data_IF_762744129380
#
_entry.id   IF_762744129380
#
_cell.length_a   1.000
_cell.length_b   1.000
_cell.length_c   1.000
_cell.angle_alpha   90.00
_cell.angle_beta   90.00
_cell.angle_gamma   90.00
#
_symmetry.space_group_name_H-M   'P 1'
#
loop_
_entity.id
_entity.type
_entity.pdbx_description
1 polymer ?
#
# COMPACT_ATOMS: atom_id res chain seq x y z
N UNK A 1 -6.17 -45.74 -5.16
CA UNK A 1 -6.58 -45.38 -6.57
C UNK A 1 -7.14 -43.76 -6.70
N UNK A 2 -6.95 -42.66 -6.79
CA UNK A 2 -7.04 -41.30 -6.86
C UNK A 2 -6.47 -40.82 -7.92
N UNK A 3 -6.84 -40.68 -9.09
CA UNK A 3 -6.21 -40.53 -10.33
C UNK A 3 -7.45 -40.11 -11.22
N UNK A 4 -7.93 -38.53 -11.90
CA UNK A 4 -8.55 -38.65 -12.62
C UNK A 4 -9.62 -37.54 -12.21
N UNK A 5 -9.33 -36.44 -11.92
CA UNK A 5 -10.18 -35.15 -12.07
C UNK A 5 -9.95 -34.02 -12.20
N UNK A 6 -8.33 -34.01 -11.84
CA UNK A 6 -7.62 -32.54 -11.68
C UNK A 6 -7.41 -32.01 -12.88
N UNK A 7 -7.26 -32.61 -14.22
CA UNK A 7 -7.21 -32.10 -15.56
C UNK A 7 -7.92 -31.36 -16.27
N UNK A 8 -9.10 -30.92 -15.67
CA UNK A 8 -10.21 -29.95 -16.12
C UNK A 8 -10.50 -29.00 -15.54
N UNK A 9 -9.88 -28.39 -14.40
CA UNK A 9 -10.18 -27.22 -13.86
C UNK A 9 -9.89 -26.21 -14.29
N UNK A 10 -10.37 -25.14 -14.62
CA UNK A 10 -9.99 -23.82 -15.27
C UNK A 10 -9.94 -22.86 -14.31
N UNK A 11 -8.68 -22.72 -13.86
CA UNK A 11 -8.15 -21.16 -13.03
C UNK A 11 -9.36 -20.58 -13.08
N UNK A 12 -9.90 -19.26 -12.62
CA UNK A 12 -10.44 -18.45 -12.59
C UNK A 12 -9.33 -17.41 -11.86
N UNK A 13 -9.32 -15.94 -12.44
CA UNK A 13 -8.22 -15.23 -12.08
C UNK A 13 -8.67 -14.05 -10.86
N UNK A 14 -8.52 -13.55 -10.12
CA UNK A 14 -9.06 -12.10 -9.17
C UNK A 14 -8.92 -11.25 -10.27
N UNK A 15 -10.03 -10.84 -10.15
CA UNK A 15 -10.48 -9.34 -11.12
C UNK A 15 -9.26 -8.72 -11.58
N UNK A 16 -8.56 -8.44 -10.28
CA UNK A 16 -7.71 -7.38 -11.01
C UNK A 16 -6.71 -8.31 -11.89
N UNK A 17 -6.68 -9.17 -12.53
CA UNK A 17 -5.89 -10.02 -12.98
C UNK A 17 -6.46 -10.39 -14.48
N UNK A 18 -8.17 -10.52 -14.65
CA UNK A 18 -9.14 -10.22 -15.33
C UNK A 18 -9.01 -9.48 -16.38
N UNK A 19 -9.17 -9.95 -17.53
CA UNK A 19 -8.60 -8.81 -19.01
C UNK A 19 -10.21 -8.25 -19.28
N UNK A 20 -10.05 -6.91 -18.78
CA UNK A 20 -10.58 -5.85 -19.18
C UNK A 20 -10.39 -4.91 -20.28
N UNK A 21 -9.12 -4.42 -20.35
CA UNK A 21 -8.57 -3.94 -21.71
C UNK A 21 -7.01 -3.46 -20.77
N UNK A 22 -6.37 -2.74 -21.82
CA UNK A 22 -4.38 -2.41 -21.58
C UNK A 22 -4.20 -2.44 -20.29
N UNK A 23 -4.98 -1.87 -19.29
CA UNK A 23 -4.17 -1.84 -17.45
C UNK A 23 -4.64 -3.28 -17.12
N UNK A 24 -5.10 -3.79 -17.23
CA UNK A 24 -5.26 -5.66 -17.15
C UNK A 24 -4.14 -6.94 -17.40
N UNK A 25 -3.72 -6.06 -19.39
CA UNK A 25 -3.63 -6.85 -19.74
C UNK A 25 -2.38 -7.84 -19.94
N UNK A 26 -1.16 -7.33 -18.90
CA UNK A 26 0.13 -7.14 -18.05
C UNK A 26 -0.02 -8.46 -17.00
N UNK A 27 -0.99 -7.84 -15.82
CA UNK A 27 -1.44 -8.96 -15.38
C UNK A 27 -2.14 -10.33 -15.70
N UNK A 28 -3.05 -9.71 -16.75
CA UNK A 28 -3.65 -11.18 -17.44
C UNK A 28 -2.43 -12.07 -18.13
N UNK A 29 -1.86 -11.36 -19.25
CA UNK A 29 -0.75 -12.35 -19.72
C UNK A 29 -0.15 -12.93 -18.82
N UNK A 30 0.53 -12.48 -17.37
CA UNK A 30 1.40 -13.80 -17.04
C UNK A 30 0.86 -14.24 -16.55
N UNK A 31 -0.53 -14.61 -15.84
CA UNK A 31 -1.02 -15.10 -15.27
C UNK A 31 -1.67 -16.34 -16.20
N UNK A 32 -1.71 -16.29 -17.79
CA UNK A 32 -2.33 -17.18 -18.67
C UNK A 32 -1.08 -17.60 -18.56
N UNK A 33 0.48 -17.17 -19.17
CA UNK A 33 1.31 -17.52 -19.52
C UNK A 33 1.74 -19.17 -18.35
N UNK A 34 2.12 -18.37 -16.70
CA UNK A 34 1.88 -19.18 -15.97
C UNK A 34 1.59 -20.53 -15.92
N UNK A 35 0.14 -20.75 -15.75
CA UNK A 35 -0.79 -21.59 -15.77
C UNK A 35 -1.00 -22.61 -16.57
N UNK A 36 -0.62 -21.73 -17.88
CA UNK A 36 -0.43 -22.95 -19.41
C UNK A 36 1.00 -23.49 -19.24
N UNK A 37 2.08 -22.94 -18.47
CA UNK A 37 3.29 -23.35 -18.44
C UNK A 37 3.69 -24.53 -17.33
N UNK A 38 2.95 -24.41 -15.95
CA UNK A 38 3.04 -25.15 -15.09
C UNK A 38 2.03 -26.65 -15.50
N UNK A 39 0.82 -26.84 -16.29
CA UNK A 39 0.29 -27.80 -17.03
C UNK A 39 0.93 -28.05 -17.93
N UNK A 40 2.45 -27.74 -18.72
CA UNK A 40 2.56 -28.63 -19.63
C UNK A 40 2.34 -28.06 -21.10
N UNK A 41 1.28 -27.05 -21.02
CA UNK A 41 0.25 -26.98 -22.24
C UNK A 41 0.62 -25.50 -23.01
N UNK A 42 2.15 -25.28 -22.91
CA UNK A 42 2.91 -24.33 -24.02
C UNK A 42 2.33 -24.11 -25.08
N UNK A 43 2.71 -25.46 -25.71
CA UNK A 43 2.69 -25.61 -27.26
C UNK A 43 1.27 -25.21 -28.00
N UNK A 44 0.34 -25.04 -27.02
CA UNK A 44 -1.23 -24.69 -27.44
C UNK A 44 -1.14 -23.40 -27.50
N UNK A 45 -0.93 -22.76 -26.70
CA UNK A 45 -0.57 -21.45 -26.53
C UNK A 45 0.30 -20.62 -27.42
N UNK A 46 1.14 -21.56 -27.66
CA UNK A 46 2.23 -20.65 -28.71
C UNK A 46 2.07 -21.23 -30.10
N UNK A 47 1.34 -21.95 -30.08
CA UNK A 47 0.86 -22.83 -31.72
C UNK A 47 2.00 -24.30 -32.36
N UNK A 48 2.81 -23.97 -31.06
CA UNK A 48 4.02 -25.18 -31.64
C UNK A 48 3.26 -26.57 -31.63
N UNK A 49 2.35 -27.03 -30.98
CA UNK A 49 1.84 -28.30 -31.27
C UNK A 49 0.35 -28.19 -32.17
N UNK A 50 0.69 -28.44 -33.58
CA UNK A 50 -0.29 -28.15 -34.65
C UNK A 50 -1.23 -29.29 -34.46
N UNK A 51 -2.67 -28.99 -34.98
CA UNK A 51 -3.74 -29.77 -34.54
C UNK A 51 -3.22 -30.97 -35.29
N UNK A 52 -3.12 -32.44 -35.37
CA UNK A 52 -2.84 -33.29 -35.96
C UNK A 52 -3.87 -34.34 -37.24
N UNK A 53 -2.86 -34.00 -38.46
CA UNK A 53 -3.69 -34.63 -39.61
C UNK A 53 -3.98 -36.01 -39.72
N UNK A 54 -5.43 -36.15 -40.26
CA UNK A 54 -5.33 -37.95 -40.56
C UNK A 54 -4.48 -39.05 -40.99
N UNK A 55 -3.75 -38.28 -41.75
CA UNK A 55 -2.09 -38.79 -42.30
C UNK A 55 -1.25 -39.98 -41.43
N UNK A 56 -1.49 -39.03 -39.97
CA UNK A 56 -0.68 -39.34 -39.18
C UNK A 56 -1.00 -40.91 -38.36
N UNK A 57 -1.83 -41.19 -38.30
CA UNK A 57 -2.62 -41.95 -37.35
C UNK A 57 -2.61 -43.41 -37.99
N UNK A 58 -1.89 -43.90 -38.65
CA UNK A 58 -1.59 -45.03 -39.82
C UNK A 58 -0.81 -46.31 -38.00
N UNK A 59 -0.05 -45.80 -37.38
CA UNK A 59 0.25 -46.52 -36.52
C UNK A 59 0.34 -45.81 -34.77
N UNK A 60 -0.12 -46.46 -33.55
CA UNK A 60 0.16 -45.39 -32.59
C UNK A 60 -1.45 -45.08 -31.68
N UNK A 61 -1.65 -45.25 -30.50
CA UNK A 61 -1.45 -46.19 -29.76
C UNK A 61 -2.40 -46.42 -28.52
N UNK A 62 -2.90 -47.08 -27.66
CA UNK A 62 -3.73 -47.76 -26.93
C UNK A 62 -3.78 -46.59 -25.83
N UNK A 63 -2.49 -46.13 -25.23
CA UNK A 63 -2.22 -45.70 -24.11
C UNK A 63 -2.29 -43.97 -24.03
N UNK A 64 -2.91 -43.70 -23.07
CA UNK A 64 -2.45 -41.79 -22.76
C UNK A 64 -1.77 -41.02 -23.22
N UNK A 65 -1.23 -40.38 -23.61
CA UNK A 65 0.28 -39.74 -23.68
C UNK A 65 0.02 -38.42 -23.12
N UNK A 66 1.62 -38.22 -22.19
CA UNK A 66 2.13 -37.42 -21.43
C UNK A 66 1.44 -35.99 -22.40
N UNK A 67 1.26 -34.83 -21.44
CA UNK A 67 -0.02 -33.90 -21.17
C UNK A 67 1.09 -32.94 -22.00
N UNK A 68 2.34 -32.58 -21.92
CA UNK A 68 3.77 -32.53 -23.09
C UNK A 68 4.05 -33.27 -24.16
N UNK A 69 3.45 -34.14 -24.58
CA UNK A 69 3.41 -34.81 -26.03
C UNK A 69 3.16 -33.49 -26.97
N UNK A 70 4.57 -33.31 -27.82
CA UNK A 70 4.37 -33.01 -29.14
C UNK A 70 3.30 -33.65 -29.87
N UNK A 71 3.40 -34.62 -29.93
CA UNK A 71 2.38 -35.69 -30.71
C UNK A 71 0.89 -36.34 -30.36
N UNK A 72 0.56 -35.69 -29.53
CA UNK A 72 -1.20 -36.01 -29.03
C UNK A 72 -2.02 -36.73 -30.12
N UNK A 73 -2.90 -37.54 -29.60
CA UNK A 73 -4.10 -37.93 -30.28
C UNK A 73 -4.94 -37.14 -31.04
N UNK A 74 -6.22 -37.28 -32.00
CA UNK A 74 -6.70 -36.44 -32.01
C UNK A 74 -7.84 -35.49 -30.79
N UNK A 75 -8.45 -36.07 -30.15
CA UNK A 75 -8.70 -36.39 -28.88
C UNK A 75 -8.01 -35.44 -27.94
N UNK A 76 -6.86 -35.86 -27.68
CA UNK A 76 -6.12 -35.24 -26.52
C UNK A 76 -5.99 -34.05 -26.84
N UNK A 77 -5.35 -33.79 -28.41
CA UNK A 77 -5.12 -32.19 -28.82
C UNK A 77 -6.48 -31.64 -28.28
N UNK A 78 -7.75 -31.99 -29.20
CA UNK A 78 -9.04 -31.18 -28.63
C UNK A 78 -9.16 -30.42 -27.55
N UNK A 79 -9.35 -31.59 -26.80
CA UNK A 79 -9.21 -31.75 -24.96
C UNK A 79 -8.38 -30.75 -24.54
N UNK A 80 -6.55 -30.70 -24.77
CA UNK A 80 -5.84 -29.73 -24.48
C UNK A 80 -5.88 -28.11 -24.82
N UNK A 81 -6.34 -28.36 -26.27
CA UNK A 81 -6.58 -26.88 -26.56
C UNK A 81 -7.85 -26.76 -26.16
N UNK A 82 -9.10 -26.96 -25.91
CA UNK A 82 -10.19 -26.46 -25.57
C UNK A 82 -9.85 -25.74 -24.47
N UNK A 83 -8.86 -26.64 -23.08
CA UNK A 83 -8.29 -25.97 -22.03
C UNK A 83 -7.93 -24.75 -21.86
N UNK A 84 -7.05 -24.53 -23.11
CA UNK A 84 -5.97 -23.57 -23.13
C UNK A 84 -6.88 -22.52 -23.53
N UNK A 85 -7.54 -22.25 -24.73
CA UNK A 85 -8.67 -21.52 -24.88
C UNK A 85 -9.90 -21.12 -23.91
N UNK A 86 -9.85 -21.98 -23.13
CA UNK A 86 -10.74 -21.89 -21.83
C UNK A 86 -10.48 -20.81 -20.97
N UNK A 87 -9.15 -21.11 -20.41
CA UNK A 87 -8.30 -20.23 -19.84
C UNK A 87 -7.93 -18.89 -20.57
N UNK A 88 -7.89 -19.14 -21.79
CA UNK A 88 -7.88 -17.26 -21.38
C UNK A 88 -9.10 -17.03 -21.99
N UNK A 89 -10.54 -17.72 -22.51
CA UNK A 89 -11.91 -16.65 -22.51
C UNK A 89 -12.21 -16.61 -21.36
N UNK A 90 -12.13 -17.66 -20.34
CA UNK A 90 -13.35 -17.37 -19.17
C UNK A 90 -12.50 -15.96 -18.30
N UNK A 91 -11.23 -15.43 -18.71
CA UNK A 91 -10.27 -14.81 -17.90
C UNK A 91 -10.44 -13.38 -17.99
N UNK A 92 -11.37 -13.38 -19.53
CA UNK A 92 -11.84 -11.99 -19.94
C UNK A 92 -13.29 -11.66 -19.75
N UNK A 93 -13.52 -10.37 -18.82
CA UNK A 93 -14.60 -9.60 -18.22
C UNK A 93 -15.73 -9.78 -19.90
N UNK A 94 -15.25 -9.12 -20.50
CA UNK A 94 -16.02 -9.37 -21.91
C UNK A 94 -15.19 -9.46 -22.96
N UNK A 95 -15.22 -11.39 -23.06
CA UNK A 95 -14.27 -11.96 -24.33
C UNK A 95 -15.21 -11.39 -26.06
N UNK A 96 -16.74 -11.18 -25.52
CA UNK A 96 -17.12 -10.40 -26.95
C UNK A 96 -16.52 -8.85 -27.49
N UNK A 97 -17.24 -8.13 -26.53
CA UNK A 97 -16.53 -6.99 -26.67
C UNK A 97 -15.16 -6.65 -26.95
N UNK A 98 -13.93 -7.74 -26.15
CA UNK A 98 -12.88 -7.76 -26.75
C UNK A 98 -12.84 -8.43 -28.11
N UNK A 99 -13.51 -8.80 -28.47
CA UNK A 99 -13.66 -9.45 -29.91
C UNK A 99 -12.79 -11.06 -29.95
N UNK A 100 -12.70 -11.92 -28.84
CA UNK A 100 -12.67 -13.20 -28.92
C UNK A 100 -13.83 -13.63 -29.65
N UNK A 101 -13.45 -14.95 -30.62
CA UNK A 101 -14.58 -15.64 -30.99
C UNK A 101 -14.22 -17.06 -30.00
N UNK A 102 -15.62 -17.78 -29.56
CA UNK A 102 -15.20 -19.12 -29.16
C UNK A 102 -14.94 -20.10 -29.72
N UNK A 103 -14.76 -19.68 -30.91
CA UNK A 103 -14.98 -21.07 -32.07
C UNK A 103 -13.21 -21.10 -32.06
N UNK A 104 -12.17 -20.02 -31.95
CA UNK A 104 -10.72 -19.88 -32.48
C UNK A 104 -9.85 -20.66 -31.61
N UNK A 105 -9.03 -20.85 -32.10
CA UNK A 105 -8.22 -21.37 -31.31
C UNK A 105 -7.31 -20.77 -30.42
N UNK A 106 -6.50 -21.52 -29.37
CA UNK A 106 -6.00 -21.05 -28.03
C UNK A 106 -5.19 -19.87 -28.41
N UNK A 107 -4.00 -20.52 -29.77
CA UNK A 107 -3.48 -19.40 -30.16
C UNK A 107 -3.37 -18.86 -30.74
N UNK A 108 -4.71 -18.72 -32.05
CA UNK A 108 -5.40 -17.55 -32.30
C UNK A 108 -5.81 -16.36 -31.97
N UNK A 109 -6.33 -17.02 -30.76
CA UNK A 109 -6.93 -15.81 -30.10
C UNK A 109 -5.26 -14.65 -29.13
N UNK A 110 -4.34 -15.62 -28.62
CA UNK A 110 -3.17 -15.05 -27.82
C UNK A 110 -2.47 -14.38 -28.47
N UNK A 111 -2.47 -14.52 -30.03
CA UNK A 111 -2.22 -13.70 -31.31
C UNK A 111 -2.49 -12.61 -31.27
N UNK A 112 -3.87 -12.51 -31.16
CA UNK A 112 -4.49 -11.21 -31.50
C UNK A 112 -4.44 -10.67 -29.95
N UNK A 113 -4.47 -10.75 -28.88
CA UNK A 113 -4.47 -10.41 -28.01
C UNK A 113 -3.31 -9.51 -27.91
N UNK A 114 -1.74 -10.47 -27.93
CA UNK A 114 -0.32 -9.87 -28.55
C UNK A 114 -0.86 -8.76 -29.28
N UNK A 115 -1.51 -8.87 -30.45
CA UNK A 115 -1.05 -7.52 -31.42
C UNK A 115 -2.46 -6.73 -30.57
N UNK A 116 -3.07 -6.31 -30.14
CA UNK A 116 -3.86 -5.54 -29.54
C UNK A 116 -3.59 -4.85 -28.16
N UNK A 117 -2.96 -5.45 -27.58
CA UNK A 117 -2.58 -4.64 -26.33
C UNK A 117 -0.89 -4.98 -26.20
N UNK A 118 0.11 -5.47 -27.17
CA UNK A 118 1.44 -5.17 -26.84
C UNK A 118 1.88 -4.49 -28.46
N UNK A 119 0.91 -3.59 -28.86
CA UNK A 119 1.23 -2.65 -29.52
C UNK A 119 1.63 -1.23 -28.67
N UNK A 120 2.91 -1.11 -29.28
CA UNK A 120 3.46 0.26 -28.48
C UNK A 120 2.91 1.33 -28.81
N UNK A 121 2.30 2.11 -28.26
CA UNK A 121 1.83 3.61 -28.14
C UNK A 121 2.45 4.40 -27.56
N UNK A 122 3.79 4.89 -28.85
CA UNK A 122 4.47 5.43 -27.56
C UNK A 122 4.37 6.67 -27.40
N UNK A 123 3.06 7.50 -27.97
CA UNK A 123 2.49 8.56 -27.32
C UNK A 123 1.89 8.36 -26.11
N UNK A 124 1.02 7.29 -25.79
CA UNK A 124 0.34 6.46 -24.91
C UNK A 124 1.23 6.78 -23.55
N UNK A 125 2.51 6.14 -23.74
CA UNK A 125 3.80 6.10 -22.92
C UNK A 125 4.35 7.17 -22.58
N UNK A 126 4.20 8.11 -23.82
CA UNK A 126 4.88 9.33 -23.31
C UNK A 126 3.70 10.34 -22.34
N UNK A 127 2.50 9.98 -22.97
CA UNK A 127 1.38 11.02 -21.46
C UNK A 127 1.90 10.30 -20.26
N UNK A 128 1.81 8.98 -19.83
CA UNK A 128 1.64 8.40 -19.28
C UNK A 128 3.16 8.57 -18.20
N UNK A 129 4.12 8.67 -18.77
CA UNK A 129 5.42 9.43 -17.73
C UNK A 129 5.29 10.69 -17.28
N UNK A 130 5.20 11.47 -18.30
CA UNK A 130 4.91 12.89 -18.45
C UNK A 130 3.67 12.94 -17.14
N UNK A 131 2.43 12.48 -17.16
CA UNK A 131 1.96 12.46 -15.58
C UNK A 131 2.97 12.16 -14.37
N UNK A 132 2.95 10.56 -14.76
CA UNK A 132 3.64 10.57 -13.51
C UNK A 132 4.96 11.47 -13.14
N UNK A 133 6.12 12.07 -14.32
CA UNK A 133 6.76 13.04 -13.42
C UNK A 133 6.21 14.41 -12.89
N UNK A 134 4.74 14.95 -13.19
CA UNK A 134 4.23 16.08 -13.43
C UNK A 134 3.41 16.41 -11.94
N UNK A 135 2.94 14.64 -11.73
CA UNK A 135 2.12 14.74 -10.56
C UNK A 135 3.52 15.45 -9.39
N UNK A 136 2.22 16.13 -8.57
CA UNK A 136 2.49 16.85 -7.28
C UNK A 136 1.81 16.73 -5.99
N UNK A 137 2.51 16.74 -4.82
CA UNK A 137 1.93 16.23 -3.67
C UNK A 137 1.84 17.75 -3.19
N UNK A 138 0.28 17.75 -3.14
CA UNK A 138 -0.40 18.91 -2.16
C UNK A 138 -1.08 18.67 -1.06
N UNK A 139 -0.14 19.29 0.58
CA UNK A 139 -0.37 18.89 1.66
C UNK A 139 -1.65 19.53 1.75
N UNK A 140 -2.29 20.36 1.42
CA UNK A 140 -3.40 20.93 1.85
C UNK A 140 -4.59 20.04 1.29
N UNK A 141 -4.79 19.48 0.19
CA UNK A 141 -5.73 18.45 0.20
C UNK A 141 -5.84 17.38 -0.09
N UNK A 142 -4.49 16.68 0.44
CA UNK A 142 -4.44 14.98 0.35
C UNK A 142 -3.39 14.63 1.62
N UNK A 143 -3.51 13.49 2.16
CA UNK A 143 -2.33 12.74 2.90
C UNK A 143 -1.10 12.12 1.94
N UNK A 144 0.11 12.15 2.82
CA UNK A 144 1.68 11.49 2.34
C UNK A 144 0.88 9.83 1.86
N UNK A 145 -0.30 8.98 2.66
CA UNK A 145 -0.73 7.71 1.91
C UNK A 145 -1.36 7.64 0.95
N UNK A 146 -2.19 9.30 0.31
CA UNK A 146 -2.89 9.12 -0.99
C UNK A 146 -2.10 9.52 -1.83
N UNK A 147 -1.19 10.33 -1.77
CA UNK A 147 -0.08 10.76 -2.76
C UNK A 147 1.01 9.64 -2.78
N UNK A 148 1.21 8.37 -2.07
CA UNK A 148 2.44 7.62 -2.08
C UNK A 148 1.41 6.82 -3.07
N UNK A 149 0.22 6.36 -2.70
CA UNK A 149 -0.85 5.74 -3.38
C UNK A 149 -0.96 5.66 -5.07
N UNK A 150 -1.23 7.14 -4.91
CA UNK A 150 -1.49 8.05 -6.48
C UNK A 150 0.15 7.72 -7.23
N UNK A 151 1.12 8.09 -6.66
CA UNK A 151 2.33 7.71 -7.07
C UNK A 151 2.54 6.20 -8.04
N UNK A 152 2.23 5.36 -6.92
CA UNK A 152 2.07 4.08 -7.32
C UNK A 152 1.43 3.64 -7.93
N UNK A 153 0.05 4.20 -8.54
CA UNK A 153 -0.22 3.76 -9.58
C UNK A 153 0.13 4.11 -10.61
N UNK A 154 0.77 5.85 -10.60
CA UNK A 154 0.93 6.31 -11.84
C UNK A 154 1.96 5.20 -12.36
N UNK A 155 2.95 5.41 -11.60
CA UNK A 155 4.61 4.31 -11.85
C UNK A 155 3.79 2.94 -12.72
N UNK A 156 2.54 1.93 -12.00
CA UNK A 156 1.75 1.15 -12.26
C UNK A 156 1.29 0.90 -13.90
N UNK A 157 0.61 2.15 -14.00
CA UNK A 157 -0.18 2.62 -15.30
C UNK A 157 1.00 2.71 -16.44
N UNK A 158 2.08 3.34 -16.27
CA UNK A 158 3.24 3.57 -17.21
C UNK A 158 3.89 1.79 -17.11
N UNK A 159 4.60 1.31 -16.11
CA UNK A 159 4.55 0.02 -16.90
C UNK A 159 3.65 -0.95 -17.53
N UNK A 160 1.99 -0.83 -17.31
CA UNK A 160 1.57 -1.40 -18.30
C UNK A 160 1.20 -1.33 -19.81
N UNK A 161 1.55 0.15 -20.26
CA UNK A 161 2.07 0.23 -21.26
C UNK A 161 3.45 0.25 -21.99
N UNK A 162 3.91 -0.24 -20.87
CA UNK A 162 5.20 -0.75 -21.56
C UNK A 162 5.84 0.36 -21.25
N UNK A 163 6.31 1.39 -20.56
CA UNK A 163 6.93 1.92 -20.16
C UNK A 163 8.26 1.69 -19.33
N UNK A 164 9.27 2.31 -19.38
CA UNK A 164 10.38 2.09 -18.24
C UNK A 164 10.26 3.28 -17.10
N UNK A 165 10.43 2.71 -15.85
CA UNK A 165 10.89 3.37 -14.65
C UNK A 165 11.80 2.16 -13.95
N UNK A 166 12.98 2.42 -13.45
CA UNK A 166 13.05 1.82 -12.42
C UNK A 166 13.13 2.62 -11.20
N UNK A 167 13.56 1.76 -9.78
CA UNK A 167 13.36 2.28 -8.38
C UNK A 167 14.41 3.65 -8.36
N UNK A 168 15.30 3.54 -9.12
CA UNK A 168 16.13 4.58 -8.82
C UNK A 168 15.29 6.17 -9.18
N UNK A 169 14.99 6.02 -10.28
CA UNK A 169 14.34 6.89 -11.18
C UNK A 169 13.05 6.97 -10.73
N UNK A 170 12.04 6.41 -9.95
CA UNK A 170 11.23 6.51 -9.39
C UNK A 170 11.31 7.61 -8.24
N UNK A 171 12.55 6.87 -7.59
CA UNK A 171 12.96 7.88 -6.14
C UNK A 171 13.15 9.38 -6.55
N UNK A 172 14.06 9.54 -7.50
CA UNK A 172 14.18 11.27 -7.77
C UNK A 172 12.56 11.77 -8.42
N UNK A 173 11.69 11.10 -8.95
CA UNK A 173 10.20 11.44 -9.09
C UNK A 173 9.60 11.86 -7.95
N UNK A 174 9.34 10.95 -7.22
CA UNK A 174 8.67 10.96 -5.80
C UNK A 174 9.51 12.57 -5.15
N UNK A 175 10.60 12.98 -4.93
CA UNK A 175 11.46 13.88 -4.34
C UNK A 175 10.80 14.86 -5.60
N UNK A 176 11.53 14.28 -6.74
CA UNK A 176 10.71 16.34 -7.23
C UNK A 176 9.02 16.18 -7.15
N UNK A 177 8.53 15.25 -6.63
CA UNK A 177 7.21 15.50 -6.32
C UNK A 177 6.75 16.65 -5.16
N UNK A 178 7.45 16.59 -4.70
CA UNK A 178 7.68 17.29 -3.25
C UNK A 178 7.12 19.02 -3.21
N UNK A 179 6.16 19.72 -2.94
CA UNK A 179 5.77 21.37 -3.06
C UNK A 179 6.94 21.95 -3.00
N UNK A 180 7.43 23.34 -3.34
CA UNK A 180 8.40 23.89 -3.65
C UNK A 180 8.53 24.52 -2.36
N UNK A 181 7.68 24.27 -1.51
CA UNK A 181 7.86 25.55 -0.30
C UNK A 181 9.00 24.15 0.80
N UNK A 182 8.95 22.70 0.61
CA UNK A 182 9.82 21.68 1.13
C UNK A 182 11.08 21.72 0.57
N UNK A 183 11.40 22.16 -0.19
CA UNK A 183 12.75 21.93 -1.47
C UNK A 183 13.92 21.74 -0.37
N UNK A 184 14.30 22.82 0.49
CA UNK A 184 15.31 22.29 1.52
C UNK A 184 15.24 21.02 2.41
N UNK A 185 14.23 20.50 2.38
CA UNK A 185 14.18 19.31 3.27
C UNK A 185 14.45 18.48 2.44
N UNK A 186 14.13 18.31 1.49
CA UNK A 186 14.02 17.28 0.34
C UNK A 186 15.62 17.17 -0.44
N UNK A 187 16.34 18.19 -0.53
CA UNK A 187 17.53 18.00 -0.75
C UNK A 187 18.64 17.04 -0.54
N UNK A 188 18.34 16.56 1.01
CA UNK A 188 19.23 15.35 1.27
C UNK A 188 18.16 13.92 1.95
N UNK A 189 17.56 13.89 1.26
CA UNK A 189 16.50 12.82 1.56
C UNK A 189 17.40 11.32 2.03
N UNK A 190 17.48 10.48 2.76
CA UNK A 190 18.61 9.46 2.50
C UNK A 190 17.67 8.04 2.21
N UNK A 191 18.60 7.46 1.93
CA UNK A 191 18.46 6.10 1.20
C UNK A 191 18.40 6.16 -0.32
N UNK A 192 18.63 4.81 -0.90
CA UNK A 192 18.97 4.58 -2.31
C UNK A 192 17.51 4.10 -2.77
N UNK A 193 16.57 4.00 -2.70
CA UNK A 193 14.91 3.43 -2.97
C UNK A 193 14.01 4.45 -2.68
N UNK A 194 13.03 4.19 -3.81
CA UNK A 194 11.80 4.88 -3.64
C UNK A 194 10.99 4.79 -1.61
N UNK A 195 11.21 3.74 -1.73
CA UNK A 195 10.51 3.07 0.09
C UNK A 195 10.92 3.72 0.98
N UNK A 196 12.26 4.22 0.72
CA UNK A 196 13.50 5.00 1.66
C UNK A 196 13.13 6.50 1.96
N UNK A 197 12.74 7.17 0.80
CA UNK A 197 12.03 8.03 0.26
C UNK A 197 11.30 8.30 0.96
N UNK A 198 9.74 7.63 0.40
CA UNK A 198 8.52 8.32 1.25
C UNK A 198 8.25 7.81 2.74
N UNK A 199 9.57 6.63 3.09
CA UNK A 199 9.37 6.15 4.55
C UNK A 199 10.19 8.09 5.30
N UNK A 200 11.07 9.19 4.87
CA UNK A 200 11.47 9.76 5.19
C UNK A 200 10.17 11.08 4.98
N UNK A 201 9.66 10.97 3.33
CA UNK A 201 8.47 12.41 3.55
C UNK A 201 7.16 11.95 4.36
N UNK A 202 6.90 10.60 4.77
CA UNK A 202 6.02 10.32 5.63
C UNK A 202 6.11 10.95 7.65
N UNK A 203 7.34 10.64 7.74
CA UNK A 203 8.13 11.77 8.98
C UNK A 203 8.09 12.79 8.59
N UNK A 204 8.49 13.94 7.71
CA UNK A 204 8.50 14.78 7.14
C UNK A 204 6.94 15.12 7.23
N UNK A 205 6.23 14.87 6.93
CA UNK A 205 4.56 15.32 6.61
C UNK A 205 3.71 15.31 8.37
N UNK A 206 3.90 14.28 9.01
CA UNK A 206 3.85 14.66 10.21
C UNK A 206 4.19 15.44 11.06
N UNK A 207 5.46 15.54 11.18
CA UNK A 207 6.08 17.06 11.84
C UNK A 207 5.33 18.28 11.52
N UNK A 208 5.49 18.49 9.86
CA UNK A 208 4.55 19.67 9.56
C UNK A 208 3.23 19.56 9.87
N UNK A 209 2.26 18.87 9.70
CA UNK A 209 0.99 18.74 10.47
C UNK A 209 1.07 18.54 11.43
N UNK A 210 1.69 18.01 12.56
CA UNK A 210 1.81 18.13 13.83
C UNK A 210 2.27 19.16 14.07
N UNK A 211 3.18 20.19 13.86
CA UNK A 211 3.39 21.72 14.25
C UNK A 211 2.68 22.42 14.10
N UNK A 212 1.54 21.99 12.93
CA UNK A 212 0.31 23.07 12.81
C UNK A 212 -0.81 23.19 13.68
N UNK A 213 -0.92 21.80 14.38
CA UNK A 213 -2.14 21.70 15.51
C UNK A 213 -1.34 21.73 16.71
N UNK A 214 -0.06 22.20 16.79
CA UNK A 214 0.44 22.68 18.29
C UNK A 214 0.21 24.19 18.31
N UNK A 215 -0.56 25.34 17.43
CA UNK A 215 -1.00 26.31 17.87
C UNK A 215 -2.01 26.46 19.06
N UNK A 216 -2.72 25.55 18.92
CA UNK A 216 -3.83 25.38 19.86
C UNK A 216 -3.73 25.40 21.08
N UNK A 217 -2.42 24.26 20.80
CA UNK A 217 -1.98 24.09 22.35
C UNK A 217 -1.55 24.89 23.00
N UNK A 218 -0.54 25.61 22.36
CA UNK A 218 0.02 27.06 22.96
C UNK A 218 -0.38 27.76 23.72
N UNK A 219 -1.76 28.10 22.93
CA UNK A 219 -2.69 29.17 23.11
C UNK A 219 -3.62 27.89 24.48
N UNK A 220 -3.93 26.86 24.82
CA UNK A 220 -4.20 26.42 25.84
C UNK A 220 -3.20 26.42 26.82
N UNK A 221 -1.59 26.80 26.55
CA UNK A 221 -0.76 26.55 27.62
C UNK A 221 -0.64 28.21 28.01
N UNK A 222 -1.01 28.83 27.07
CA UNK A 222 -0.87 30.34 27.68
C UNK A 222 -2.28 30.52 28.28
N UNK A 223 -3.15 29.88 27.74
CA UNK A 223 -4.57 30.31 28.54
C UNK A 223 -4.54 29.69 29.91
N UNK A 224 -3.77 28.52 29.98
CA UNK A 224 -3.47 27.86 31.71
C UNK A 224 -2.73 28.60 32.70
N UNK A 225 -1.61 29.45 31.52
CA UNK A 225 -0.78 30.53 32.46
C UNK A 225 -1.29 31.47 33.22
N UNK A 226 -2.28 32.40 32.34
CA UNK A 226 -2.68 33.38 32.55
C UNK A 226 -3.75 33.02 33.44
N UNK A 227 -4.61 32.32 33.75
CA UNK A 227 -5.76 31.48 34.74
C UNK A 227 -4.90 31.22 35.76
N UNK A 228 -3.68 30.49 35.85
CA UNK A 228 -2.56 30.45 37.21
C UNK A 228 -2.04 31.45 37.43
N UNK A 229 -1.68 32.68 37.02
CA UNK A 229 -1.11 33.96 37.31
C UNK A 229 -2.55 34.83 38.33
N UNK A 230 -3.70 34.72 37.52
CA UNK A 230 -4.65 34.96 38.11
C UNK A 230 -5.23 34.42 39.19
N UNK A 231 -5.28 33.18 39.43
CA UNK A 231 -5.68 32.60 40.63
C UNK A 231 -4.22 32.82 41.67
N UNK A 232 -3.11 33.12 41.55
CA UNK A 232 -1.76 33.23 42.51
C UNK A 232 -2.29 35.22 42.68
N UNK A 233 -2.82 36.14 42.34
CA UNK A 233 -2.73 37.19 42.05
C UNK A 233 -4.08 37.26 43.07
N UNK A 234 -5.01 36.53 42.64
CA UNK A 234 -6.44 37.29 43.42
C UNK A 234 -5.77 35.98 45.05
N UNK A 235 -5.29 35.42 45.22
CA UNK A 235 -4.91 34.25 46.52
C UNK A 235 -4.08 35.65 47.19
N UNK A 236 -2.92 36.57 46.41
CA UNK A 236 -1.88 37.09 47.28
C UNK A 236 -3.22 38.59 47.32
N UNK A 237 -3.77 39.33 46.92
CA UNK A 237 -4.61 39.93 47.06
C UNK A 237 -5.98 39.80 48.31
N UNK A 238 -5.82 38.24 48.45
CA UNK A 238 -6.99 38.21 49.12
C UNK A 238 -6.31 37.94 51.14
N UNK A 239 -5.20 38.47 51.00
CA UNK A 239 -4.06 38.42 52.01
C UNK A 239 -4.07 39.45 52.49
N UNK A 240 -4.14 40.91 52.01
CA UNK A 240 -3.78 41.92 52.66
C UNK A 240 -5.21 42.68 53.08
N UNK A 241 -5.57 42.45 54.25
CA UNK A 241 -6.21 43.36 55.14
C UNK A 241 -7.70 42.85 55.98
N UNK A 242 -7.77 43.35 57.95
CA UNK A 242 -6.96 43.24 58.48
C UNK A 242 -7.61 42.52 59.56
N UNK A 243 -6.05 42.07 60.42
CA UNK A 243 -6.35 41.28 61.75
C UNK A 243 -7.15 42.07 62.76
N UNK A 244 -8.07 41.69 62.61
CA UNK A 244 -9.37 41.81 64.28
C UNK A 244 -8.31 41.47 65.43
N UNK A 245 -9.25 41.75 66.52
CA UNK A 245 -8.54 41.47 67.73
C UNK A 245 -7.90 40.00 67.94
N UNK A 246 -6.79 39.91 68.76
CA UNK A 246 -6.04 38.95 69.38
C UNK A 246 -6.99 37.74 70.15
N UNK A 247 -7.60 36.26 69.40
CA UNK A 247 -7.93 35.49 70.28
C UNK A 247 -6.70 34.09 70.36
N UNK A 248 -5.99 34.14 71.20
CA UNK A 248 -4.75 32.77 71.67
C UNK A 248 -6.01 31.61 71.32
N UNK A 249 -5.49 30.48 70.50
CA UNK A 249 -5.59 29.52 70.31
C UNK A 249 -5.08 28.49 71.34
N UNK A 250 -6.18 28.24 72.48
CA UNK A 250 -6.13 26.96 73.25
C UNK A 250 -5.71 25.29 72.56
N UNK A 251 -4.33 25.11 73.39
CA UNK A 251 -3.95 24.00 72.65
C UNK A 251 -5.21 22.63 73.70
N UNK A 252 -6.00 21.89 72.54
CA UNK A 252 -6.75 21.18 72.72
C UNK A 252 -6.02 19.20 73.39
N UNK A 253 -4.59 19.20 73.49
CA UNK A 253 -3.78 17.96 73.82
C UNK A 253 -3.64 18.06 75.74
N UNK A 254 -4.39 17.24 76.22
CA UNK A 254 -4.22 17.10 77.95
C UNK A 254 -2.77 16.63 78.17
N UNK A 255 -1.85 16.54 77.63
CA UNK A 255 -0.39 16.37 78.33
C UNK A 255 0.72 17.30 77.88
N UNK A 256 0.01 18.68 77.88
CA UNK A 256 1.39 19.41 77.53
C UNK A 256 0.99 20.35 78.98
N UNK A 257 2.27 20.60 79.35
CA UNK A 257 2.70 20.90 80.47
C UNK A 257 2.74 22.83 80.00
N UNK A 258 1.93 23.66 81.27
CA UNK A 258 1.36 24.97 80.68
C UNK A 258 3.04 25.74 80.59
N UNK A 259 3.32 26.69 79.74
CA UNK A 259 3.75 27.74 79.64
C UNK A 259 5.14 28.14 80.23
N UNK A 260 6.11 28.39 79.80
CA UNK A 260 7.09 29.54 79.95
C UNK A 260 7.95 30.01 78.78
N UNK A 261 8.01 31.43 78.61
CA UNK A 261 8.31 32.00 77.63
C UNK A 261 9.59 31.68 77.07
N UNK A 262 9.39 31.69 75.75
CA UNK A 262 11.02 32.26 74.33
C UNK A 262 11.75 31.07 74.22
N UNK A 263 12.13 29.97 74.19
CA UNK A 263 12.65 28.99 73.04
C UNK A 263 12.09 27.89 72.03
N UNK A 264 12.32 27.84 70.81
CA UNK A 264 12.07 27.23 69.70
C UNK A 264 12.35 25.66 69.77
N UNK A 265 11.34 24.69 69.77
CA UNK A 265 11.80 23.16 70.08
C UNK A 265 10.90 22.60 68.92
N UNK A 266 11.63 21.44 67.81
CA UNK A 266 10.53 20.96 66.92
C UNK A 266 9.72 20.05 67.87
N UNK A 267 8.96 19.27 66.74
CA UNK A 267 8.30 18.12 66.79
C UNK A 267 8.81 17.56 65.57
N UNK A 268 9.78 16.33 65.71
CA UNK A 268 9.69 15.84 64.46
C UNK A 268 8.03 14.56 65.05
N UNK A 269 8.04 14.32 63.77
CA UNK A 269 6.99 13.16 63.76
C UNK A 269 7.79 12.40 62.12
N UNK A 270 8.13 11.02 62.43
CA UNK A 270 8.93 10.28 61.30
C UNK A 270 8.64 9.59 60.32
N UNK A 271 8.87 9.89 59.20
CA UNK A 271 8.31 9.48 57.80
C UNK A 271 8.20 7.90 57.43
N UNK A 272 7.61 8.34 56.76
CA UNK A 272 7.22 6.02 56.30
C UNK A 272 8.19 5.83 55.38
N UNK A 273 8.85 4.66 55.44
CA UNK A 273 10.24 4.29 54.24
C UNK A 273 9.57 3.83 53.03
N UNK A 274 9.97 3.90 52.24
CA UNK A 274 10.27 3.29 50.26
C UNK A 274 11.12 1.80 50.67
N UNK A 275 9.80 0.90 50.22
CA UNK A 275 9.79 -0.31 49.60
C UNK A 275 9.96 -0.18 48.08
N UNK A 276 11.04 -1.55 47.67
CA UNK A 276 10.80 -1.30 46.11
C UNK A 276 10.20 -2.76 45.49
#
# INVERSE_FOLDING_TARGET
MASGNSLLNVPSFPEAAQLLGQDTWRAFKDRVELNVQVRGLGGYLDGSIPKPTAAMYIYTAQSASPVDSLFPSPGEWNQRERMVASIVFLNCTDPIGIGIDRGDTAHKTWQYLIKKYEAKDEQRIHIADTLLRQHKFDPESTTMEEHEKKMKNLLKQLHNLGGTCNDYQFRMIVIASMPEAWKDYVLNVPGLFSSEAFTYLHRLYLDKVGCTSNGDDDYIKRKVAALVTQHLATHAASTSSPNTKRERPICSNPVCPTKVLGQRWRCRRQGPKILA
#
